data_IF_094212621595
#
_entry.id   IF_094212621595
#
_cell.length_a   1.000
_cell.length_b   1.000
_cell.length_c   1.000
_cell.angle_alpha   90.00
_cell.angle_beta   90.00
_cell.angle_gamma   90.00
#
_symmetry.space_group_name_H-M   'P 1'
#
loop_
_entity.id
_entity.type
_entity.pdbx_description
1 polymer ?
#
# COMPACT_ATOMS: atom_id res chain seq x y z
N UNK A 1 -8.50 7.67 -56.97
CA UNK A 1 -6.77 7.85 -57.20
C UNK A 1 -6.05 8.45 -56.12
N UNK A 2 -4.93 7.80 -55.49
CA UNK A 2 -4.05 7.86 -54.78
C UNK A 2 -4.58 7.32 -53.50
N UNK A 3 -3.77 6.35 -52.89
CA UNK A 3 -2.40 5.69 -52.75
C UNK A 3 -1.97 6.15 -51.47
N UNK A 4 -1.58 5.04 -50.61
CA UNK A 4 -0.01 5.06 -50.02
C UNK A 4 0.01 4.37 -49.39
N UNK A 5 1.61 4.09 -49.40
CA UNK A 5 2.58 2.50 -49.40
C UNK A 5 3.04 1.99 -48.10
N UNK A 6 2.89 0.50 -48.18
CA UNK A 6 4.14 -0.37 -47.58
C UNK A 6 4.30 0.35 -46.22
N UNK A 7 4.25 -0.44 -45.08
CA UNK A 7 4.73 -1.24 -43.88
C UNK A 7 4.39 -2.74 -43.99
N UNK A 8 5.46 -3.91 -45.05
CA UNK A 8 5.22 -5.03 -44.57
C UNK A 8 6.66 -5.55 -43.77
N UNK A 9 6.90 -6.75 -43.54
CA UNK A 9 7.86 -6.89 -42.99
C UNK A 9 8.19 -6.50 -41.56
N UNK A 10 8.42 -7.40 -40.20
CA UNK A 10 8.87 -8.58 -40.23
C UNK A 10 8.25 -9.58 -39.33
N UNK A 11 8.13 -10.92 -39.18
CA UNK A 11 8.20 -11.88 -38.32
C UNK A 11 6.87 -12.43 -38.08
N UNK A 12 6.45 -13.56 -39.34
CA UNK A 12 5.02 -14.40 -38.85
C UNK A 12 5.56 -15.65 -38.07
N UNK A 13 4.27 -15.37 -36.84
CA UNK A 13 4.06 -16.28 -36.31
C UNK A 13 2.64 -17.01 -36.43
N UNK A 14 2.31 -17.96 -36.64
CA UNK A 14 0.80 -18.63 -37.22
C UNK A 14 0.29 -18.28 -36.07
N UNK A 15 -0.91 -17.26 -36.27
CA UNK A 15 -2.50 -16.55 -36.20
C UNK A 15 -3.23 -18.28 -36.13
N UNK A 16 -3.62 -18.58 -35.07
CA UNK A 16 -5.08 -19.24 -35.40
C UNK A 16 -6.20 -18.85 -35.78
N UNK A 17 -6.30 -19.28 -37.30
CA UNK A 17 -7.73 -18.61 -37.95
C UNK A 17 -8.55 -19.36 -37.51
N UNK A 18 -9.10 -18.47 -36.38
CA UNK A 18 -10.50 -18.64 -35.76
C UNK A 18 -11.44 -17.70 -36.47
N UNK A 19 -12.39 -18.93 -37.52
CA UNK A 19 -13.68 -18.57 -38.14
C UNK A 19 -14.70 -17.15 -37.58
N UNK A 20 -15.19 -16.89 -38.45
CA UNK A 20 -16.49 -15.62 -37.89
C UNK A 20 -17.54 -16.29 -37.41
N UNK A 21 -18.24 -16.69 -36.19
CA UNK A 21 -18.71 -16.88 -35.56
C UNK A 21 -19.54 -15.93 -34.39
N UNK A 22 -21.05 -15.58 -35.37
CA UNK A 22 -21.83 -14.19 -34.73
C UNK A 22 -22.07 -15.16 -32.85
N UNK A 23 -21.52 -13.74 -32.15
CA UNK A 23 -22.57 -13.84 -31.01
C UNK A 23 -21.96 -13.42 -29.31
N UNK A 24 -22.09 -12.33 -29.27
CA UNK A 24 -21.44 -11.85 -27.73
C UNK A 24 -19.88 -11.91 -27.08
N UNK A 25 -19.56 -10.34 -27.00
CA UNK A 25 -18.69 -10.14 -26.42
C UNK A 25 -17.10 -10.44 -25.80
N UNK A 26 -16.69 -10.59 -26.99
CA UNK A 26 -15.41 -10.48 -26.29
C UNK A 26 -14.40 -9.54 -25.25
N UNK A 27 -14.38 -9.76 -24.04
CA UNK A 27 -13.76 -8.35 -23.31
C UNK A 27 -12.24 -9.27 -23.02
N UNK A 28 -11.39 -9.59 -23.94
CA UNK A 28 -9.88 -9.08 -23.13
C UNK A 28 -10.03 -8.29 -22.27
N UNK A 29 -9.67 -8.84 -20.91
CA UNK A 29 -9.29 -7.65 -19.84
C UNK A 29 -8.02 -6.95 -20.54
N UNK A 30 -7.88 -5.56 -20.37
CA UNK A 30 -6.72 -4.63 -20.72
C UNK A 30 -5.95 -4.99 -19.72
N UNK A 31 -4.71 -5.24 -19.73
CA UNK A 31 -3.38 -5.00 -19.41
C UNK A 31 -3.18 -4.01 -18.60
N UNK A 32 -4.30 -3.71 -17.58
CA UNK A 32 -3.53 -2.23 -17.23
C UNK A 32 -4.59 -1.80 -16.19
N UNK A 33 -5.13 -2.73 -15.09
CA UNK A 33 -5.94 -2.71 -14.31
C UNK A 33 -5.45 -3.25 -12.92
N UNK A 34 -4.41 -3.86 -12.24
CA UNK A 34 -4.22 -4.12 -11.42
C UNK A 34 -4.51 -3.05 -10.56
N UNK A 35 -5.51 -2.66 -9.93
CA UNK A 35 -5.68 -2.09 -8.30
C UNK A 35 -4.94 -2.40 -7.66
N UNK A 36 -3.34 -2.52 -7.11
CA UNK A 36 -2.97 -3.05 -5.96
C UNK A 36 -3.45 -1.95 -5.50
N UNK A 37 -3.52 -2.76 -4.00
CA UNK A 37 -4.30 -2.72 -2.85
C UNK A 37 -3.54 -0.72 -2.23
N UNK A 38 -4.30 -0.07 -1.50
CA UNK A 38 -3.66 1.20 -0.94
C UNK A 38 -3.04 0.57 -0.11
N UNK A 39 -2.89 0.00 0.88
CA UNK A 39 -2.07 -1.12 1.81
C UNK A 39 -0.55 -1.67 1.15
N UNK A 40 0.50 -1.18 1.69
CA UNK A 40 1.51 -1.52 0.67
C UNK A 40 2.41 -2.67 1.81
N UNK A 41 3.12 -3.60 1.73
CA UNK A 41 4.09 -4.51 2.08
C UNK A 41 4.75 -4.24 1.64
N UNK A 42 6.19 -4.58 2.01
CA UNK A 42 7.50 -4.40 1.39
C UNK A 42 8.35 -5.87 2.36
N UNK A 43 8.81 -6.28 1.40
CA UNK A 43 9.78 -7.19 1.88
C UNK A 43 11.09 -6.54 2.04
N UNK A 44 11.70 -7.23 3.65
CA UNK A 44 12.85 -6.52 4.72
C UNK A 44 13.80 -7.96 5.21
N UNK A 45 14.91 -7.35 5.00
CA UNK A 45 15.79 -8.17 6.25
C UNK A 45 15.49 -8.59 7.25
N UNK A 46 15.58 -9.42 8.15
CA UNK A 46 15.25 -9.26 9.63
C UNK A 46 16.11 -9.74 10.43
N UNK A 47 16.60 -9.24 11.08
CA UNK A 47 17.67 -10.00 12.17
C UNK A 47 17.00 -10.20 13.63
N UNK A 48 16.80 -11.53 13.78
CA UNK A 48 16.53 -11.75 15.09
C UNK A 48 16.86 -11.84 16.07
N UNK A 49 16.72 -11.65 17.68
CA UNK A 49 17.57 -11.61 18.80
C UNK A 49 18.15 -12.61 18.89
N UNK A 50 17.92 -14.11 18.49
CA UNK A 50 18.47 -15.23 18.51
C UNK A 50 19.94 -15.67 17.46
N UNK A 51 20.20 -14.43 16.97
CA UNK A 51 21.10 -14.39 15.75
C UNK A 51 20.85 -15.04 14.21
N UNK A 52 19.50 -15.11 13.97
CA UNK A 52 19.26 -15.51 12.54
C UNK A 52 19.08 -14.30 11.50
N UNK A 53 18.97 -14.29 10.05
CA UNK A 53 18.59 -13.45 9.35
C UNK A 53 17.19 -14.49 8.34
N UNK A 54 16.51 -13.68 7.81
CA UNK A 54 15.19 -14.20 7.55
C UNK A 54 14.71 -12.76 6.47
N UNK A 55 14.15 -12.80 5.17
CA UNK A 55 13.09 -12.37 4.85
C UNK A 55 11.97 -12.02 5.12
N UNK A 56 11.29 -11.40 5.58
CA UNK A 56 9.52 -11.13 6.21
C UNK A 56 8.95 -10.04 5.33
N UNK A 57 7.86 -9.92 4.65
CA UNK A 57 7.34 -8.57 4.67
C UNK A 57 6.64 -7.70 5.78
N UNK A 58 7.08 -6.39 5.48
CA UNK A 58 6.46 -5.35 7.00
C UNK A 58 5.69 -4.31 5.55
N UNK A 59 4.30 -4.14 6.29
CA UNK A 59 3.74 -3.33 6.36
C UNK A 59 4.32 -1.65 5.85
N UNK A 60 3.97 -1.08 5.25
CA UNK A 60 4.52 0.53 5.20
C UNK A 60 3.39 1.33 4.87
N UNK A 61 2.64 0.92 4.21
CA UNK A 61 1.22 1.63 4.26
C UNK A 61 -0.14 0.60 4.70
N UNK A 62 -0.76 1.34 5.49
CA UNK A 62 -1.92 0.96 5.91
C UNK A 62 -3.25 1.41 5.61
N UNK A 63 -4.18 0.97 4.76
CA UNK A 63 -5.40 1.87 4.72
C UNK A 63 -6.56 1.10 5.41
N UNK A 64 -6.99 1.81 6.11
CA UNK A 64 -8.20 1.36 7.35
C UNK A 64 -8.96 1.27 6.82
N UNK A 65 -9.73 1.38 5.42
CA UNK A 65 -11.25 0.83 4.74
C UNK A 65 -10.46 -0.40 4.41
N UNK A 66 -9.61 -0.38 3.91
CA UNK A 66 -9.27 -1.89 2.74
C UNK A 66 -9.03 -2.80 3.82
N UNK A 67 -8.42 -2.58 4.88
CA UNK A 67 -7.53 -3.36 5.64
C UNK A 67 -7.72 -3.53 7.02
N UNK A 68 -9.04 -3.76 7.49
CA UNK A 68 -9.65 -3.34 8.85
C UNK A 68 -8.88 -4.66 9.63
N UNK A 69 -8.38 -5.24 9.16
CA UNK A 69 -7.59 -6.36 10.21
C UNK A 69 -5.87 -5.70 10.60
N UNK A 70 -5.67 -5.10 9.96
CA UNK A 70 -4.56 -4.23 9.90
C UNK A 70 -4.68 -3.25 11.20
N UNK A 71 -5.62 -2.32 10.48
CA UNK A 71 -5.99 -1.31 11.78
C UNK A 71 -6.38 -2.16 13.01
N UNK A 72 -6.59 -3.73 13.18
CA UNK A 72 -6.95 -3.86 14.77
C UNK A 72 -5.73 -4.01 14.98
N UNK A 73 -4.66 -4.65 14.50
CA UNK A 73 -3.12 -5.25 14.50
C UNK A 73 -2.20 -3.90 15.31
N UNK A 74 -2.69 -2.46 14.41
CA UNK A 74 -2.48 -1.37 15.07
C UNK A 74 -2.80 -0.89 16.46
N UNK A 75 -3.88 -0.97 16.72
CA UNK A 75 -4.77 -0.84 17.84
C UNK A 75 -3.83 -1.09 19.00
N UNK A 76 -4.40 -3.07 18.54
CA UNK A 76 -3.17 -4.08 19.77
C UNK A 76 -2.07 -4.24 19.92
N UNK A 77 -1.47 -2.78 18.89
CA UNK A 77 0.11 -2.70 19.31
C UNK A 77 1.32 -4.24 18.59
N UNK A 78 0.27 -4.68 17.42
CA UNK A 78 0.43 -5.88 16.88
C UNK A 78 1.16 -5.79 15.64
N UNK A 79 1.12 -4.74 14.60
CA UNK A 79 1.20 -4.73 13.35
C UNK A 79 2.92 -4.74 13.37
N UNK A 80 3.71 -5.88 12.32
CA UNK A 80 4.85 -6.00 11.74
C UNK A 80 5.48 -7.03 13.04
N UNK A 81 4.48 -7.84 13.89
CA UNK A 81 4.80 -8.86 14.41
C UNK A 81 5.39 -9.93 13.36
N UNK A 82 7.00 -10.54 13.56
CA UNK A 82 7.23 -11.70 12.58
C UNK A 82 7.70 -12.72 13.52
N UNK A 83 7.88 -13.99 13.01
CA UNK A 83 7.88 -15.36 13.58
C UNK A 83 9.22 -15.73 12.71
N UNK A 84 10.04 -15.91 13.76
CA UNK A 84 11.22 -16.58 13.18
C UNK A 84 11.26 -17.69 13.09
N UNK A 85 11.80 -18.34 11.44
CA UNK A 85 11.63 -19.62 11.43
C UNK A 85 12.07 -20.71 11.76
N UNK A 86 13.27 -20.01 12.21
CA UNK A 86 14.49 -20.91 12.83
C UNK A 86 14.38 -21.02 14.15
N UNK A 87 14.18 -20.29 15.09
CA UNK A 87 13.79 -20.67 16.72
C UNK A 87 12.02 -20.47 16.99
N UNK A 88 11.51 -19.94 16.21
CA UNK A 88 10.14 -20.13 16.74
C UNK A 88 9.74 -18.31 17.19
N UNK A 89 10.75 -17.77 17.99
CA UNK A 89 11.21 -16.46 18.36
C UNK A 89 9.82 -15.27 18.04
N UNK A 90 9.00 -14.62 18.13
CA UNK A 90 7.99 -13.65 18.02
C UNK A 90 8.14 -12.21 18.12
N UNK A 91 8.78 -11.21 17.38
CA UNK A 91 9.41 -10.16 17.30
C UNK A 91 8.31 -8.89 16.64
N UNK A 92 8.37 -7.97 17.49
CA UNK A 92 7.77 -6.79 16.71
C UNK A 92 9.15 -6.08 15.60
N UNK A 93 8.98 -6.42 14.75
CA UNK A 93 9.60 -5.05 13.65
C UNK A 93 9.14 -3.60 13.81
N UNK A 94 9.95 -2.73 14.47
CA UNK A 94 9.62 -1.71 14.34
C UNK A 94 10.10 -0.61 13.23
N UNK A 95 9.01 -0.38 12.42
CA UNK A 95 9.63 0.42 11.02
C UNK A 95 8.72 1.69 10.63
N UNK A 96 8.86 2.94 10.09
CA UNK A 96 7.77 3.79 10.26
C UNK A 96 7.31 3.54 8.93
N UNK A 97 5.53 3.69 9.10
CA UNK A 97 4.80 3.42 8.54
C UNK A 97 3.69 4.59 8.08
N UNK A 98 2.84 4.38 7.09
CA UNK A 98 2.09 5.58 7.01
C UNK A 98 0.25 4.73 7.50
N UNK A 99 -0.52 5.40 8.23
CA UNK A 99 -1.69 5.02 8.21
C UNK A 99 -2.72 6.02 7.77
N UNK A 100 -3.39 5.68 6.77
CA UNK A 100 -4.47 6.20 5.69
C UNK A 100 -6.00 5.43 6.35
N UNK A 101 -6.73 6.93 6.40
CA UNK A 101 -8.42 6.43 6.94
C UNK A 101 -8.93 7.38 6.21
N UNK A 102 -9.78 7.36 5.10
CA UNK A 102 -10.52 8.35 4.34
C UNK A 102 -11.46 8.97 5.17
N UNK A 103 -12.54 8.10 6.14
CA UNK A 103 -13.77 8.23 6.80
C UNK A 103 -13.34 9.22 7.65
N UNK A 104 -11.70 9.17 8.15
CA UNK A 104 -11.32 10.39 9.20
C UNK A 104 -10.70 11.32 8.68
N UNK A 105 -10.53 11.28 7.19
CA UNK A 105 -10.09 12.23 6.27
C UNK A 105 -8.26 12.30 7.36
N UNK A 106 -7.51 11.29 7.51
CA UNK A 106 -6.69 11.51 7.88
C UNK A 106 -5.53 10.44 7.30
N UNK A 107 -4.54 11.04 7.52
CA UNK A 107 -3.10 10.53 7.43
C UNK A 107 -1.59 10.69 8.00
N UNK A 108 -1.55 9.75 9.14
CA UNK A 108 -1.01 9.47 9.93
C UNK A 108 0.63 8.56 9.77
N UNK A 109 1.72 9.48 10.31
CA UNK A 109 2.73 8.89 10.31
C UNK A 109 3.42 8.51 11.23
N UNK A 110 3.41 7.18 11.78
CA UNK A 110 4.19 6.43 12.86
C UNK A 110 5.47 5.75 12.90
N UNK A 111 6.64 6.50 13.35
CA UNK A 111 7.67 6.22 13.36
C UNK A 111 8.42 5.63 14.32
N UNK A 112 9.12 3.95 14.09
CA UNK A 112 9.96 3.55 15.23
C UNK A 112 10.31 4.63 16.35
N UNK A 113 10.73 4.12 17.73
CA UNK A 113 11.54 5.11 19.07
C UNK A 113 13.26 5.02 18.30
N UNK A 114 13.64 6.11 18.33
CA UNK A 114 14.56 6.75 17.96
C UNK A 114 14.71 8.16 17.80
N UNK A 115 15.68 8.51 17.14
CA UNK A 115 15.89 10.08 16.54
C UNK A 115 16.51 10.33 15.52
N UNK A 116 15.09 10.54 14.47
CA UNK A 116 15.51 10.46 12.84
C UNK A 116 15.41 12.39 13.03
N UNK A 117 16.18 12.82 11.89
CA UNK A 117 16.03 14.44 12.17
C UNK A 117 15.30 14.48 11.22
N UNK A 118 14.36 16.48 11.47
CA UNK A 118 13.06 16.61 10.63
C UNK A 118 13.47 16.58 9.04
N UNK A 119 14.81 16.40 8.90
CA UNK A 119 14.73 16.19 7.09
C UNK A 119 14.68 14.89 6.74
N UNK A 120 15.30 13.81 7.30
CA UNK A 120 14.91 12.40 7.31
C UNK A 120 13.69 12.15 7.41
N UNK A 121 13.07 12.87 8.29
CA UNK A 121 11.41 12.25 8.87
C UNK A 121 10.63 13.34 7.72
N UNK A 122 11.26 14.43 7.26
CA UNK A 122 10.32 14.59 5.76
C UNK A 122 10.42 13.77 4.56
N UNK A 123 11.82 13.47 4.07
CA UNK A 123 11.95 12.68 3.37
C UNK A 123 11.34 11.20 3.01
N UNK A 124 11.12 10.95 4.25
CA UNK A 124 10.66 9.59 4.68
C UNK A 124 9.33 9.49 4.28
N UNK A 125 8.69 10.62 5.22
CA UNK A 125 7.17 10.79 4.44
C UNK A 125 6.67 11.42 3.40
N UNK A 126 7.94 11.84 2.57
CA UNK A 126 6.98 12.08 1.00
C UNK A 126 6.98 11.02 0.31
N UNK A 127 8.34 10.12 0.32
CA UNK A 127 8.26 8.99 0.01
C UNK A 127 7.15 7.88 0.11
N UNK A 128 6.37 7.92 1.21
CA UNK A 128 5.30 7.03 1.64
C UNK A 128 3.90 8.02 1.12
N UNK A 129 4.06 8.97 1.06
CA UNK A 129 3.03 9.73 0.49
C UNK A 129 2.75 9.32 -1.26
N UNK A 130 4.04 9.56 -1.51
CA UNK A 130 3.91 9.96 -3.33
C UNK A 130 3.59 8.17 -3.41
N UNK A 131 3.72 7.45 -2.63
CA UNK A 131 3.37 5.96 -2.79
C UNK A 131 1.95 5.77 -2.60
N UNK A 132 1.38 6.32 -1.64
CA UNK A 132 -0.04 6.17 -1.40
C UNK A 132 -0.77 6.95 -2.53
N UNK A 133 -0.48 8.06 -2.96
CA UNK A 133 -1.14 8.70 -4.09
C UNK A 133 -1.12 7.79 -5.20
N UNK A 134 -0.12 7.40 -5.49
CA UNK A 134 0.16 6.46 -6.82
C UNK A 134 -0.72 5.45 -6.49
N UNK A 135 -1.01 4.61 -5.79
CA UNK A 135 -2.24 3.79 -4.92
C UNK A 135 -3.49 4.18 -5.09
N UNK A 136 -4.08 5.56 -4.94
CA UNK A 136 -5.48 6.30 -4.89
C UNK A 136 -5.55 6.84 -6.02
N UNK A 137 -6.43 6.75 -7.49
CA UNK A 137 -6.64 7.36 -8.41
C UNK A 137 -6.82 8.61 -8.19
N UNK A 138 -6.46 9.13 -9.29
CA UNK A 138 -6.60 10.84 -9.10
C UNK A 138 -8.12 11.55 -8.78
N UNK A 139 -8.98 10.66 -9.29
CA UNK A 139 -10.34 11.52 -9.23
C UNK A 139 -10.77 11.39 -7.91
N UNK A 140 -10.22 10.33 -6.97
CA UNK A 140 -10.10 10.01 -5.45
C UNK A 140 -9.48 10.38 -4.38
N UNK A 141 -8.74 11.71 -5.35
CA UNK A 141 -7.74 12.31 -4.50
C UNK A 141 -8.47 13.33 -3.91
N UNK A 142 -7.90 13.56 -2.89
CA UNK A 142 -8.95 14.77 -1.80
C UNK A 142 -7.44 15.53 -1.13
N UNK A 143 -7.72 16.73 -0.82
CA UNK A 143 -6.84 17.62 -0.08
C UNK A 143 -6.46 17.02 1.15
N UNK A 144 -6.78 16.36 1.64
CA UNK A 144 -6.47 15.61 3.02
C UNK A 144 -4.97 14.68 3.36
N UNK A 145 -4.59 14.37 1.70
CA UNK A 145 -3.81 13.32 1.67
C UNK A 145 -2.42 13.82 1.53
N UNK A 146 -2.41 15.21 1.85
CA UNK A 146 -1.42 16.32 1.51
C UNK A 146 -1.20 16.54 2.83
N UNK A 147 -1.97 16.27 3.94
CA UNK A 147 -1.71 16.71 5.12
C UNK A 147 -1.04 15.76 5.94
N UNK A 148 -0.03 15.14 5.96
CA UNK A 148 0.63 14.27 7.04
C UNK A 148 1.04 14.91 8.26
N UNK A 149 0.33 14.31 9.27
CA UNK A 149 0.63 14.52 10.68
C UNK A 149 1.70 13.24 11.48
N UNK A 150 1.87 13.63 12.18
CA UNK A 150 3.13 12.88 12.65
C UNK A 150 2.54 11.88 14.32
N UNK A 151 2.01 11.05 14.26
CA UNK A 151 1.50 10.45 15.30
C UNK A 151 2.22 9.82 16.28
N UNK A 152 4.16 10.05 15.47
CA UNK A 152 5.38 10.08 16.45
C UNK A 152 5.69 8.38 17.10
N UNK A 153 5.01 7.95 17.18
CA UNK A 153 5.09 6.11 17.38
C UNK A 153 3.75 5.18 17.53
N UNK A 154 3.42 4.14 16.93
CA UNK A 154 2.57 3.24 17.15
C UNK A 154 1.60 3.39 18.01
N UNK A 155 1.98 3.50 19.28
CA UNK A 155 1.28 3.66 20.09
C UNK A 155 0.59 5.01 20.19
N UNK A 156 1.55 6.27 19.94
CA UNK A 156 0.66 7.84 19.52
C UNK A 156 -0.55 7.56 18.41
N UNK A 157 -0.22 6.70 17.62
CA UNK A 157 -1.15 6.42 16.26
C UNK A 157 -2.60 5.50 17.23
N UNK A 158 -2.33 4.36 17.49
CA UNK A 158 -3.18 3.65 18.19
C UNK A 158 -3.92 5.00 19.06
N UNK A 159 -3.54 5.66 19.74
CA UNK A 159 -4.04 6.19 20.97
C UNK A 159 -5.20 7.66 19.80
N UNK A 160 -4.64 7.86 18.82
CA UNK A 160 -5.26 8.80 17.90
C UNK A 160 -6.51 8.52 17.27
N UNK A 161 -6.09 6.70 16.88
CA UNK A 161 -7.32 6.03 15.77
C UNK A 161 -8.46 6.01 16.76
N UNK A 162 -8.01 6.08 18.66
CA UNK A 162 -8.84 5.27 19.81
C UNK A 162 -9.90 6.77 19.72
N UNK A 163 -9.15 8.44 19.43
CA UNK A 163 -9.62 9.83 20.02
C UNK A 163 -10.47 9.34 18.96
N UNK A 164 -11.17 9.34 17.76
CA UNK A 164 -12.01 9.68 16.94
C UNK A 164 -13.19 8.76 17.01
N UNK A 165 -13.73 8.06 18.19
CA UNK A 165 -14.56 7.30 18.96
C UNK A 165 -14.95 6.07 17.81
N UNK A 166 -15.43 4.90 18.15
CA UNK A 166 -16.02 3.54 17.70
C UNK A 166 -16.79 3.89 16.68
N UNK A 167 -16.78 4.44 15.45
CA UNK A 167 -17.62 4.42 14.29
C UNK A 167 -16.96 5.23 12.95
N UNK A 168 -16.67 4.51 11.87
CA UNK A 168 -16.76 5.66 11.02
C UNK A 168 -17.51 6.60 10.36
N UNK A 169 -17.83 7.84 10.45
CA UNK A 169 -18.37 8.61 10.02
C UNK A 169 -18.53 8.05 8.29
N UNK A 170 -20.21 7.58 8.08
CA UNK A 170 -20.22 7.28 6.78
C UNK A 170 -19.64 7.97 5.46
N UNK A 171 -19.24 7.72 4.55
CA UNK A 171 -18.68 7.92 3.75
C UNK A 171 -20.15 9.35 2.77
N UNK A 172 -19.89 10.24 1.99
CA UNK A 172 -20.57 11.46 1.72
C UNK A 172 -21.67 10.38 0.77
N UNK A 173 -22.60 10.82 0.67
CA UNK A 173 -24.27 10.39 -0.04
C UNK A 173 -23.99 10.81 -1.24
#
# INVERSE_FOLDING_TARGET
MGGCRLCALWGAWPVPVVEAGTGLGNICPYPGERVMGISLSEPAEIYCSRGHSFVASLWRIVDAEERPDLRALILLGRLNVVRCPYCGAEEQVAVPFLYHDAAHQAVLLALPPGRLGEGEIRALADRLVEALLSAIPPQKRRPYLYNVQLAGSMAGLAGEIRSWGGLPLAGPA
#
